data_IF_894885878202
#
_entry.id   IF_894885878202
#
_cell.length_a   1.000
_cell.length_b   1.000
_cell.length_c   1.000
_cell.angle_alpha   90.00
_cell.angle_beta   90.00
_cell.angle_gamma   90.00
#
_symmetry.space_group_name_H-M   'P 1'
#
loop_
_entity.id
_entity.type
_entity.pdbx_description
1 polymer ?
#
# COMPACT_ATOMS: atom_id res chain seq x y z
N UNK A 1 2.66 29.56 -31.74
CA UNK A 1 2.59 30.59 -30.77
C UNK A 1 1.64 29.46 -30.01
N UNK A 2 2.02 29.05 -29.14
CA UNK A 2 1.50 27.85 -28.07
C UNK A 2 0.56 29.06 -26.90
N UNK A 3 -0.60 29.08 -26.70
CA UNK A 3 -1.20 29.82 -26.01
C UNK A 3 -1.07 29.66 -24.25
N UNK A 4 -0.64 30.61 -23.53
CA UNK A 4 -0.57 30.86 -22.52
C UNK A 4 -1.32 31.12 -21.17
N UNK A 5 -2.98 30.71 -21.94
CA UNK A 5 -4.07 30.76 -21.56
C UNK A 5 -4.39 29.82 -20.40
N UNK A 6 -3.73 28.29 -20.17
CA UNK A 6 -3.93 27.85 -18.74
C UNK A 6 -3.47 28.09 -17.39
N UNK A 7 -1.84 29.04 -17.73
CA UNK A 7 -1.77 29.86 -16.21
C UNK A 7 -2.21 30.99 -15.49
N UNK A 8 -2.61 31.59 -16.75
CA UNK A 8 -3.25 32.75 -16.09
C UNK A 8 -4.84 32.54 -15.69
N UNK A 9 -5.85 31.55 -16.00
CA UNK A 9 -6.70 31.32 -15.52
C UNK A 9 -6.69 30.28 -14.10
N UNK A 10 -5.66 30.26 -13.57
CA UNK A 10 -5.37 30.07 -12.18
C UNK A 10 -4.99 30.42 -11.32
N UNK A 11 -4.07 31.74 -11.86
CA UNK A 11 -3.94 32.81 -11.05
C UNK A 11 -5.03 34.07 -10.62
N UNK A 12 -6.06 34.04 -11.58
CA UNK A 12 -7.38 34.88 -11.29
C UNK A 12 -8.02 34.48 -10.23
N UNK A 13 -8.10 33.27 -10.34
CA UNK A 13 -9.12 32.30 -9.62
C UNK A 13 -8.72 32.28 -8.13
N UNK A 14 -7.00 32.86 -7.91
CA UNK A 14 -6.99 32.50 -6.55
C UNK A 14 -6.70 34.10 -5.72
N UNK A 15 -6.90 34.72 -6.44
CA UNK A 15 -6.49 36.21 -6.28
C UNK A 15 -7.55 36.57 -5.26
N UNK A 16 -8.51 36.55 -4.91
CA UNK A 16 -10.00 36.43 -3.88
C UNK A 16 -9.58 35.41 -2.85
N UNK A 17 -8.81 34.74 -2.28
CA UNK A 17 -8.64 34.09 -1.11
C UNK A 17 -7.59 34.55 0.00
N UNK A 18 -7.71 34.26 0.71
CA UNK A 18 -6.46 35.38 1.85
C UNK A 18 -5.87 34.10 1.97
N UNK A 19 -4.80 34.77 2.33
CA UNK A 19 -3.35 33.71 2.87
C UNK A 19 -3.59 33.60 4.77
N UNK A 20 -4.00 32.17 4.97
CA UNK A 20 -3.75 31.92 6.03
C UNK A 20 -2.45 31.37 7.17
N UNK A 21 -2.58 31.88 7.63
CA UNK A 21 -1.19 31.25 8.72
C UNK A 21 -1.09 29.92 8.82
N UNK A 22 -0.01 28.92 8.36
CA UNK A 22 -0.20 27.81 8.66
C UNK A 22 -0.52 27.06 9.90
N UNK A 23 0.12 27.95 11.02
CA UNK A 23 0.14 27.73 12.14
C UNK A 23 -1.20 27.91 13.26
N UNK A 24 -1.99 28.54 12.39
CA UNK A 24 -3.41 28.85 13.23
C UNK A 24 -4.67 27.64 12.53
N UNK A 25 -4.11 27.11 11.96
CA UNK A 25 -4.98 25.99 11.35
C UNK A 25 -5.80 24.55 12.07
N UNK A 26 -6.33 25.11 12.88
CA UNK A 26 -7.66 23.68 13.56
C UNK A 26 -7.96 22.60 12.84
N UNK A 27 -7.11 21.97 12.28
CA UNK A 27 -7.08 20.70 11.45
C UNK A 27 -8.49 19.81 11.89
N UNK A 28 -8.48 19.96 13.29
CA UNK A 28 -9.69 18.92 14.14
C UNK A 28 -10.77 19.64 13.72
N UNK A 29 -11.19 21.01 13.32
CA UNK A 29 -12.38 21.51 13.38
C UNK A 29 -12.86 21.40 11.78
N UNK A 30 -11.75 20.90 10.69
CA UNK A 30 -12.76 20.44 9.33
C UNK A 30 -13.62 19.63 9.74
N UNK A 31 -14.63 20.29 9.08
CA UNK A 31 -15.85 19.04 8.82
C UNK A 31 -15.80 18.93 7.75
N UNK A 32 -15.70 17.46 7.48
CA UNK A 32 -16.19 16.54 5.92
C UNK A 32 -18.05 15.96 5.80
N UNK A 33 -18.12 16.56 4.53
CA UNK A 33 -19.78 16.01 4.08
C UNK A 33 -19.09 14.50 3.12
N UNK A 34 -20.09 13.62 3.34
CA UNK A 34 -19.91 12.21 2.42
C UNK A 34 -19.42 12.55 1.50
N UNK A 35 -19.77 13.83 0.70
CA UNK A 35 -19.65 13.98 -1.32
C UNK A 35 -18.36 14.47 -1.41
N UNK A 36 -17.35 14.78 -0.21
CA UNK A 36 -16.31 15.50 -0.66
C UNK A 36 -15.07 14.70 -0.01
N UNK A 37 -15.02 13.48 -0.11
CA UNK A 37 -13.80 12.44 0.11
C UNK A 37 -12.45 13.26 -0.89
N UNK A 38 -12.59 13.68 -1.88
CA UNK A 38 -11.51 14.04 -2.91
C UNK A 38 -10.75 15.21 -1.66
N UNK A 39 -11.77 16.33 -1.51
CA UNK A 39 -11.28 17.24 -0.48
C UNK A 39 -10.78 17.33 0.87
N UNK A 40 -11.65 16.08 1.88
CA UNK A 40 -10.66 15.15 2.75
C UNK A 40 -9.50 14.80 2.38
N UNK A 41 -9.25 14.06 0.96
CA UNK A 41 -7.86 13.21 1.06
C UNK A 41 -6.82 14.96 1.07
N UNK A 42 -6.84 15.30 -0.01
CA UNK A 42 -6.48 16.77 -0.48
C UNK A 42 -6.16 17.69 0.92
N UNK A 43 -7.17 17.95 1.61
CA UNK A 43 -6.81 18.53 3.24
C UNK A 43 -5.60 17.73 4.47
N UNK A 44 -5.77 16.27 3.94
CA UNK A 44 -4.72 15.64 4.91
C UNK A 44 -3.51 15.77 4.38
N UNK A 45 -3.71 15.57 2.94
CA UNK A 45 -2.03 15.85 2.11
C UNK A 45 -1.64 17.30 3.01
N UNK A 46 -2.11 18.05 2.91
CA UNK A 46 -2.04 19.75 3.39
C UNK A 46 -1.49 19.69 4.60
N UNK A 47 -2.64 19.06 5.46
CA UNK A 47 -1.85 18.96 6.94
C UNK A 47 -0.85 18.24 7.03
N UNK A 48 -0.40 17.28 6.22
CA UNK A 48 1.03 16.36 6.72
C UNK A 48 1.86 16.62 6.13
N UNK A 49 1.91 18.02 4.74
CA UNK A 49 2.81 18.84 4.33
C UNK A 49 3.32 19.46 5.48
N UNK A 50 2.37 20.32 5.63
CA UNK A 50 2.82 21.65 6.78
C UNK A 50 3.41 21.35 8.46
N UNK A 51 2.45 20.39 8.49
CA UNK A 51 3.00 19.58 10.16
C UNK A 51 4.26 18.98 9.69
N UNK A 52 4.73 18.76 8.71
CA UNK A 52 6.12 17.98 8.39
C UNK A 52 7.28 18.85 8.38
N UNK A 53 6.86 20.29 7.52
CA UNK A 53 7.56 21.37 7.34
C UNK A 53 7.60 22.36 8.57
N UNK A 54 6.84 22.14 9.55
CA UNK A 54 6.76 23.40 10.82
C UNK A 54 7.70 22.49 11.67
N UNK A 55 8.23 20.79 11.65
CA UNK A 55 9.14 20.26 12.58
C UNK A 55 10.54 20.51 12.10
N UNK A 56 10.74 20.69 11.24
CA UNK A 56 12.16 21.12 10.66
C UNK A 56 12.57 22.57 10.49
N UNK A 57 12.67 23.49 11.86
CA UNK A 57 13.08 24.91 11.95
C UNK A 57 14.68 24.80 12.39
N UNK A 58 15.48 23.41 12.41
CA UNK A 58 16.68 23.85 12.64
C UNK A 58 17.72 23.35 11.10
N UNK A 59 18.50 24.19 10.86
CA UNK A 59 19.42 24.65 9.95
C UNK A 59 19.09 23.95 8.45
N UNK A 60 18.27 24.12 7.93
CA UNK A 60 18.53 24.61 6.14
C UNK A 60 18.28 23.55 5.06
N UNK A 61 18.35 22.24 5.67
CA UNK A 61 17.99 21.24 4.99
C UNK A 61 16.83 20.44 5.38
N UNK A 62 15.58 20.71 3.84
CA UNK A 62 14.18 20.06 4.46
C UNK A 62 14.91 18.64 4.06
N UNK A 63 14.69 18.20 5.14
CA UNK A 63 14.41 16.58 5.12
C UNK A 63 12.90 16.11 5.55
N UNK A 64 12.21 16.56 4.56
CA UNK A 64 10.51 16.04 4.57
C UNK A 64 10.08 14.63 4.94
N UNK A 65 11.59 13.84 4.05
CA UNK A 65 11.24 12.06 4.48
C UNK A 65 11.88 11.75 5.76
N UNK A 66 12.38 12.31 6.87
CA UNK A 66 12.09 11.79 7.65
C UNK A 66 11.54 11.70 9.25
N UNK A 67 10.40 12.62 8.41
CA UNK A 67 9.14 12.91 10.05
C UNK A 67 8.56 12.01 9.23
N UNK A 68 7.76 11.49 8.49
CA UNK A 68 6.60 10.75 8.12
C UNK A 68 6.74 9.32 8.83
N UNK A 69 6.33 9.27 9.88
CA UNK A 69 6.32 7.91 10.98
C UNK A 69 5.81 6.46 9.93
N UNK A 70 6.60 5.71 9.33
CA UNK A 70 6.96 4.73 8.83
C UNK A 70 5.57 3.73 8.74
N UNK A 71 5.29 3.96 10.22
CA UNK A 71 3.51 3.33 10.09
C UNK A 71 2.67 3.98 9.35
N UNK A 72 2.86 5.22 9.65
CA UNK A 72 1.59 6.17 8.36
C UNK A 72 1.66 5.82 6.93
N UNK A 73 2.81 5.74 6.65
CA UNK A 73 3.17 5.67 5.54
C UNK A 73 3.37 3.81 4.98
N UNK A 74 3.31 3.39 5.80
CA UNK A 74 2.80 1.44 5.44
C UNK A 74 1.38 1.51 5.29
N UNK A 75 0.54 1.90 6.27
CA UNK A 75 -0.83 2.54 6.35
C UNK A 75 -1.43 2.85 4.77
N UNK A 76 -0.95 4.01 4.36
CA UNK A 76 -1.03 4.68 3.44
C UNK A 76 -1.09 3.78 2.26
N UNK A 77 0.07 3.38 2.01
CA UNK A 77 0.99 2.51 0.89
C UNK A 77 -0.08 1.28 0.79
N UNK A 78 -0.55 0.62 2.15
CA UNK A 78 -1.64 -0.76 1.67
C UNK A 78 -2.58 0.39 1.38
N UNK A 79 -3.68 1.04 1.84
CA UNK A 79 -4.76 1.76 1.45
C UNK A 79 -4.37 2.13 0.02
N UNK A 80 -3.91 2.93 -0.70
CA UNK A 80 -3.24 3.19 -1.75
C UNK A 80 -3.27 1.71 -2.52
N UNK A 81 -2.82 0.21 -2.88
CA UNK A 81 -2.74 -0.33 -2.74
C UNK A 81 -4.58 -0.55 -3.27
N UNK A 82 -5.28 -1.04 -2.24
CA UNK A 82 -6.02 -1.55 -1.44
C UNK A 82 -7.36 -0.40 -2.61
N UNK A 83 -7.55 0.25 -2.46
CA UNK A 83 -8.71 1.33 -2.90
C UNK A 83 -8.26 1.27 -4.58
N UNK A 84 -6.76 0.99 -5.11
CA UNK A 84 -6.50 1.03 -6.66
C UNK A 84 -7.57 -0.09 -7.77
N UNK A 85 -7.08 -1.48 -6.75
CA UNK A 85 -7.65 -2.77 -7.28
C UNK A 85 -9.22 -2.57 -7.03
N UNK A 86 -9.74 -2.06 -5.81
CA UNK A 86 -10.85 -1.93 -5.97
C UNK A 86 -12.03 -1.08 -6.75
N UNK A 87 -11.34 0.21 -7.58
CA UNK A 87 -11.88 1.00 -8.23
C UNK A 87 -11.15 0.85 -10.09
N UNK A 88 -9.71 0.43 -10.12
CA UNK A 88 -9.34 0.60 -11.30
C UNK A 88 -9.40 -1.26 -11.85
N UNK A 89 -9.70 -2.26 -11.50
CA UNK A 89 -9.67 -3.60 -11.43
C UNK A 89 -11.07 -3.97 -10.93
N UNK A 90 -12.16 -3.90 -12.38
CA UNK A 90 -13.24 -4.25 -12.02
C UNK A 90 -13.64 -6.31 -11.91
N UNK A 91 -12.66 -6.65 -12.49
CA UNK A 91 -12.30 -8.21 -12.95
C UNK A 91 -12.24 -9.10 -11.77
N UNK A 92 -11.59 -8.25 -10.50
CA UNK A 92 -11.28 -9.05 -9.42
C UNK A 92 -11.96 -8.56 -8.20
N UNK A 93 -12.53 -9.02 -7.30
CA UNK A 93 -13.20 -8.09 -5.74
C UNK A 93 -12.03 -7.82 -4.84
N UNK A 94 -11.60 -6.98 -4.65
CA UNK A 94 -10.24 -5.99 -3.56
C UNK A 94 -10.74 -6.34 -2.30
N UNK A 95 -10.17 -6.87 -1.08
CA UNK A 95 -10.86 -6.83 0.08
C UNK A 95 -9.57 -6.77 1.20
N UNK A 96 -9.65 -5.75 2.25
CA UNK A 96 -8.63 -6.25 4.09
C UNK A 96 -9.80 -6.85 4.32
N UNK A 97 -9.20 -8.65 4.27
CA UNK A 97 -10.20 -9.80 4.74
C UNK A 97 -9.47 -10.45 6.09
N UNK A 98 -10.55 -10.70 6.93
CA UNK A 98 -9.65 -11.85 7.76
C UNK A 98 -9.37 -13.17 7.30
N UNK A 99 -8.16 -13.46 7.54
CA UNK A 99 -8.29 -15.10 7.36
C UNK A 99 -8.50 -16.24 8.67
N UNK A 100 -9.34 -16.32 8.74
CA UNK A 100 -9.74 -17.92 9.71
C UNK A 100 -8.48 -18.79 10.19
N UNK A 101 -8.08 -19.04 11.75
CA UNK A 101 -7.07 -20.39 11.31
C UNK A 101 -7.81 -21.50 11.48
N UNK A 102 -6.77 -21.89 10.59
CA UNK A 102 -7.56 -23.74 10.36
C UNK A 102 -7.29 -24.21 11.25
N UNK A 103 -8.21 -25.01 12.47
CA UNK A 103 -8.27 -25.52 13.58
C UNK A 103 -8.44 -26.82 13.71
N UNK A 104 -7.87 -27.86 14.09
CA UNK A 104 -8.38 -28.77 13.76
C UNK A 104 -9.37 -29.55 14.72
N UNK A 105 -8.91 -29.18 16.11
CA UNK A 105 -9.42 -29.04 17.14
C UNK A 105 -10.84 -28.20 17.90
N UNK A 106 -10.87 -27.06 16.84
CA UNK A 106 -11.24 -25.62 16.45
C UNK A 106 -11.17 -24.91 18.28
N UNK A 107 -10.25 -24.91 19.15
CA UNK A 107 -9.59 -24.29 20.03
C UNK A 107 -8.77 -22.88 19.44
N UNK A 108 -9.85 -21.65 19.56
CA UNK A 108 -9.04 -20.89 19.04
C UNK A 108 -8.63 -19.61 20.40
N UNK A 109 -8.72 -19.90 21.17
CA UNK A 109 -8.44 -19.37 22.53
C UNK A 109 -7.15 -18.45 21.79
N UNK A 110 -7.49 -17.33 22.78
CA UNK A 110 -6.14 -16.06 22.57
C UNK A 110 -5.17 -16.23 21.39
N UNK A 111 -5.83 -16.93 20.38
CA UNK A 111 -5.20 -16.80 19.03
C UNK A 111 -5.42 -15.16 18.45
N UNK A 112 -4.16 -14.77 17.80
CA UNK A 112 -4.45 -12.91 17.27
C UNK A 112 -5.52 -13.50 15.94
N UNK A 113 -6.43 -11.90 15.73
CA UNK A 113 -6.89 -12.02 14.37
C UNK A 113 -5.58 -12.10 13.28
N UNK A 114 -5.77 -12.63 12.25
CA UNK A 114 -5.11 -12.89 10.95
C UNK A 114 -6.42 -11.61 10.08
N UNK A 115 -5.29 -10.69 9.31
CA UNK A 115 -5.99 -9.89 8.61
C UNK A 115 -5.12 -9.40 7.55
N UNK A 116 -5.41 -9.63 6.50
CA UNK A 116 -4.38 -9.10 5.15
C UNK A 116 -4.44 -8.16 4.84
N UNK A 117 -3.53 -6.92 4.09
CA UNK A 117 -3.99 -5.99 3.65
C UNK A 117 -4.37 -5.84 2.58
N UNK A 118 -4.61 -6.41 1.39
CA UNK A 118 -4.95 -6.74 0.40
C UNK A 118 -5.34 -8.30 -0.18
N UNK A 119 -6.52 -8.85 -0.24
CA UNK A 119 -7.25 -9.99 -0.76
C UNK A 119 -7.87 -9.66 -2.00
N UNK A 120 -7.47 -10.26 -2.91
CA UNK A 120 -7.75 -10.43 -4.55
C UNK A 120 -7.76 -11.46 -5.10
N UNK A 121 -9.80 -11.07 -5.72
CA UNK A 121 -10.69 -12.84 -5.40
C UNK A 121 -11.02 -12.54 -7.03
N UNK A 122 -11.37 -13.84 -7.66
CA UNK A 122 -11.73 -14.39 -8.72
C UNK A 122 -12.41 -15.69 -8.65
N UNK A 123 -12.94 -15.89 -9.07
CA UNK A 123 -13.95 -17.54 -8.01
C UNK A 123 -13.26 -17.93 -7.14
N UNK A 124 -12.77 -19.04 -7.72
CA UNK A 124 -11.88 -19.89 -6.63
C UNK A 124 -10.74 -19.75 -6.43
N UNK A 125 -9.81 -18.30 -7.20
CA UNK A 125 -8.10 -18.23 -7.34
C UNK A 125 -8.12 -17.20 -6.29
N UNK A 126 -7.16 -16.48 -5.01
CA UNK A 126 -7.14 -15.90 -4.29
C UNK A 126 -5.68 -15.25 -4.69
N UNK A 127 -5.51 -14.35 -4.29
CA UNK A 127 -3.93 -13.48 -4.28
C UNK A 127 -4.49 -12.83 -2.81
N UNK A 128 -3.41 -13.33 -1.86
CA UNK A 128 -3.18 -12.76 -0.74
C UNK A 128 -1.71 -11.50 -1.05
N UNK A 129 -1.84 -10.09 -0.82
CA UNK A 129 -0.92 -9.54 -0.88
C UNK A 129 -0.69 -8.55 0.36
N UNK A 130 0.55 -8.67 1.21
CA UNK A 130 1.08 -7.84 2.35
C UNK A 130 1.88 -7.09 1.52
N UNK A 131 1.73 -5.66 1.84
CA UNK A 131 2.31 -4.74 1.17
C UNK A 131 2.84 -3.64 1.99
N UNK A 132 4.30 -3.95 2.11
CA UNK A 132 5.43 -3.17 3.00
C UNK A 132 6.27 -2.19 2.21
N UNK A 133 6.22 -0.84 3.18
CA UNK A 133 6.65 0.03 2.89
C UNK A 133 8.49 0.56 3.53
N UNK A 134 9.19 -0.13 3.63
CA UNK A 134 10.25 -0.22 4.24
C UNK A 134 11.29 1.18 3.82
N UNK A 135 12.34 1.24 4.79
CA UNK A 135 13.85 2.08 3.98
C UNK A 135 14.68 1.52 3.72
N UNK A 136 14.56 -0.21 4.22
CA UNK A 136 15.27 -1.04 3.66
C UNK A 136 14.51 -2.17 3.30
N UNK A 137 14.55 -2.88 1.97
CA UNK A 137 13.71 -4.17 1.51
C UNK A 137 14.39 -5.20 1.82
N UNK A 138 15.48 -5.42 2.35
CA UNK A 138 16.13 -6.47 2.50
C UNK A 138 17.15 -6.52 4.00
N UNK A 139 17.50 -8.05 4.44
CA UNK A 139 18.47 -7.70 5.25
C UNK A 139 19.85 -8.07 4.99
N UNK A 140 20.85 -7.06 5.18
CA UNK A 140 22.12 -7.60 5.03
C UNK A 140 22.67 -8.71 6.25
N UNK A 141 22.97 -10.21 6.33
CA UNK A 141 23.73 -10.66 7.41
C UNK A 141 24.79 -11.09 6.72
N UNK A 142 26.09 -11.41 6.84
CA UNK A 142 27.23 -11.29 6.48
C UNK A 142 27.38 -11.72 4.67
N UNK A 143 27.11 -10.32 4.21
CA UNK A 143 27.11 -10.14 3.25
C UNK A 143 26.01 -11.06 1.61
N UNK A 144 25.16 -11.50 2.80
CA UNK A 144 24.32 -11.74 2.04
C UNK A 144 22.48 -11.50 2.04
N UNK A 145 21.67 -10.57 1.40
CA UNK A 145 20.78 -9.88 1.20
C UNK A 145 19.46 -11.14 1.18
N UNK A 146 18.63 -10.86 2.59
CA UNK A 146 17.99 -11.61 2.81
C UNK A 146 16.12 -11.10 2.86
N UNK A 147 15.43 -11.60 2.73
CA UNK A 147 14.09 -11.46 2.91
C UNK A 147 13.88 -11.28 4.40
N UNK A 148 13.15 -10.35 4.91
CA UNK A 148 12.54 -10.19 6.20
C UNK A 148 12.00 -11.33 7.06
N UNK A 149 12.32 -12.31 7.19
CA UNK A 149 11.92 -13.73 7.72
C UNK A 149 10.47 -13.60 8.55
N UNK A 150 10.14 -12.66 8.83
CA UNK A 150 8.54 -12.34 9.43
C UNK A 150 7.71 -11.93 8.48
N UNK A 151 7.88 -11.25 7.38
CA UNK A 151 7.19 -11.25 6.59
C UNK A 151 6.46 -12.23 6.04
N UNK A 152 7.42 -13.00 5.53
CA UNK A 152 7.52 -14.48 4.99
C UNK A 152 6.76 -15.21 5.67
N UNK A 153 6.79 -15.32 6.74
CA UNK A 153 6.36 -16.42 7.96
C UNK A 153 4.91 -16.13 8.19
N UNK A 154 4.76 -14.90 8.27
CA UNK A 154 3.42 -13.80 7.52
C UNK A 154 2.40 -14.27 6.81
N UNK A 155 3.38 -14.14 5.60
CA UNK A 155 2.32 -14.58 4.34
C UNK A 155 1.97 -15.53 4.09
N UNK A 156 3.10 -17.05 4.17
CA UNK A 156 2.81 -18.04 4.25
C UNK A 156 1.67 -18.54 5.53
N UNK A 157 1.69 -17.70 6.13
CA UNK A 157 0.57 -18.37 7.22
C UNK A 157 -0.64 -18.31 6.82
N UNK A 158 -0.84 -16.98 6.06
CA UNK A 158 -2.02 -16.52 5.87
C UNK A 158 -2.78 -17.75 4.46
N UNK A 159 -1.43 -17.31 3.57
CA UNK A 159 -1.44 -18.82 2.30
C UNK A 159 -2.22 -19.67 3.14
N UNK A 160 -1.94 -20.13 3.82
CA UNK A 160 -2.24 -21.89 4.10
C UNK A 160 -3.27 -22.10 4.64
N UNK A 161 -3.66 -21.03 5.57
CA UNK A 161 -4.92 -20.98 6.42
C UNK A 161 -6.02 -20.91 5.64
N UNK A 162 -5.70 -19.75 4.99
CA UNK A 162 -7.07 -19.73 3.46
C UNK A 162 -6.62 -20.71 2.70
N UNK A 163 -5.89 -21.26 1.91
CA UNK A 163 -5.78 -22.48 1.11
C UNK A 163 -6.52 -24.00 1.94
N UNK A 164 -7.13 -23.68 3.44
CA UNK A 164 -7.64 -25.10 3.85
C UNK A 164 -8.98 -24.65 3.86
N UNK A 165 -9.35 -23.52 3.48
CA UNK A 165 -11.08 -23.14 3.38
C UNK A 165 -11.80 -23.72 2.45
N UNK A 166 -10.83 -23.77 0.92
CA UNK A 166 -11.61 -24.76 0.12
C UNK A 166 -11.25 -26.40 0.42
N UNK A 167 -10.69 -26.46 0.77
CA UNK A 167 -11.03 -28.29 1.35
C UNK A 167 -10.74 -29.30 -0.19
N UNK A 168 -11.17 -29.89 -0.76
CA UNK A 168 -10.68 -30.37 -1.99
C UNK A 168 -11.87 -29.98 -3.21
N UNK A 169 -12.04 -28.62 -2.95
CA UNK A 169 -12.63 -27.93 -3.92
C UNK A 169 -11.66 -27.76 -5.28
N UNK A 170 -11.61 -27.46 -6.47
CA UNK A 170 -10.41 -26.90 -7.30
C UNK A 170 -9.93 -25.48 -6.67
N UNK A 171 -9.23 -25.10 -6.65
CA UNK A 171 -8.96 -23.63 -6.43
C UNK A 171 -7.11 -22.96 -6.12
N UNK A 172 -6.91 -21.95 -6.14
CA UNK A 172 -5.45 -21.27 -6.39
C UNK A 172 -5.84 -20.64 -5.76
N UNK A 173 -4.69 -20.40 -4.16
CA UNK A 173 -4.26 -19.50 -3.29
C UNK A 173 -2.80 -19.38 -3.70
N UNK A 174 -2.57 -17.96 -3.24
CA UNK A 174 -1.10 -17.74 -3.52
C UNK A 174 -1.02 -16.58 -2.91
N UNK A 175 0.54 -16.10 -1.90
CA UNK A 175 0.99 -15.17 -1.52
C UNK A 175 1.78 -13.86 -2.69
N UNK A 176 1.84 -12.69 -1.98
CA UNK A 176 2.70 -11.80 -2.36
C UNK A 176 3.11 -10.67 -1.38
N UNK A 177 4.43 -10.75 -1.13
CA UNK A 177 5.13 -10.13 -0.69
C UNK A 177 5.23 -8.82 -1.76
N UNK A 178 4.75 -7.44 -1.44
CA UNK A 178 4.97 -6.42 -2.21
C UNK A 178 5.45 -4.94 -1.68
N UNK A 179 6.77 -5.07 -1.49
CA UNK A 179 7.68 -4.02 -1.45
C UNK A 179 7.90 -2.94 -2.01
N UNK A 180 7.31 -1.47 -1.41
CA UNK A 180 7.69 0.04 -1.98
C UNK A 180 9.20 0.06 -2.52
N UNK A 181 9.69 0.68 -3.75
CA UNK A 181 10.88 0.41 -3.85
C UNK A 181 11.64 1.36 -3.53
N UNK A 182 13.14 0.94 -2.99
CA UNK A 182 13.98 1.61 -2.21
C UNK A 182 14.82 1.99 -3.38
N UNK A 183 16.21 2.70 -2.62
CA UNK A 183 17.45 3.21 -3.21
C UNK A 183 18.35 1.84 -3.41
N UNK A 184 18.49 0.86 -2.56
CA UNK A 184 18.62 -0.22 -2.72
C UNK A 184 19.19 -0.78 -4.49
N UNK A 185 20.36 -1.62 -4.56
CA UNK A 185 20.73 -1.55 -5.68
C UNK A 185 20.00 -3.18 -6.46
N UNK A 186 19.60 -3.43 -5.38
CA UNK A 186 19.09 -4.96 -5.35
C UNK A 186 17.37 -4.94 -4.99
N UNK A 187 16.90 -5.00 -5.53
CA UNK A 187 14.82 -5.24 -5.54
C UNK A 187 14.45 -6.44 -5.28
N UNK A 188 13.93 -7.04 -4.65
CA UNK A 188 13.24 -8.36 -4.55
C UNK A 188 12.35 -8.31 -6.04
N UNK A 189 12.47 -9.56 -6.40
CA UNK A 189 11.56 -10.31 -7.41
C UNK A 189 12.16 -11.37 -8.02
N UNK A 190 10.91 -12.52 -7.11
CA UNK A 190 11.72 -13.52 -6.83
C UNK A 190 9.31 -14.28 -7.21
N UNK A 191 9.91 -15.38 -7.52
CA UNK A 191 8.51 -16.50 -7.36
C UNK A 191 9.16 -17.63 -6.94
N UNK A 192 8.12 -18.07 -5.72
CA UNK A 192 8.83 -19.07 -4.85
C UNK A 192 7.70 -20.73 -5.13
N UNK A 193 7.89 -21.69 -4.71
CA UNK A 193 6.75 -22.87 -4.72
C UNK A 193 6.76 -23.40 -3.33
N UNK A 194 6.24 -23.17 -2.62
CA UNK A 194 6.47 -23.39 -0.99
C UNK A 194 4.95 -24.52 -0.45
N UNK A 195 4.82 -25.52 -0.28
CA UNK A 195 4.21 -26.43 0.51
C UNK A 195 3.08 -26.45 -0.73
N UNK A 196 3.45 -26.53 -1.94
CA UNK A 196 1.64 -26.88 -2.85
C UNK A 196 1.41 -25.09 -3.06
N UNK A 197 1.48 -23.97 -2.68
CA UNK A 197 1.48 -22.65 -3.17
C UNK A 197 2.60 -21.90 -3.70
N UNK A 198 1.97 -21.05 -4.34
CA UNK A 198 2.97 -20.01 -5.17
C UNK A 198 2.70 -18.48 -3.90
N UNK A 199 4.51 -18.14 -4.00
CA UNK A 199 4.57 -17.27 -2.52
C UNK A 199 5.41 -16.38 -3.71
N UNK A 200 4.89 -15.05 -3.78
CA UNK A 200 5.85 -14.49 -4.89
C UNK A 200 6.31 -13.10 -3.74
N UNK A 201 7.53 -12.56 -4.38
CA UNK A 201 8.32 -11.00 -3.81
C UNK A 201 8.54 -10.23 -4.80
N UNK A 202 7.22 -9.14 -4.79
CA UNK A 202 7.99 -7.71 -5.85
C UNK A 202 7.85 -6.47 -5.33
N UNK A 203 8.55 -6.03 -6.06
CA UNK A 203 8.16 -4.51 -5.45
C UNK A 203 7.87 -3.66 -6.84
N UNK A 204 6.96 -2.68 -6.21
CA UNK A 204 5.88 -1.63 -6.93
C UNK A 204 7.30 -0.42 -6.74
N UNK A 205 7.80 0.05 -7.86
CA UNK A 205 8.35 1.27 -8.09
C UNK A 205 7.40 2.79 -8.45
N UNK A 206 7.40 3.68 -7.08
CA UNK A 206 6.53 4.74 -6.93
C UNK A 206 7.19 6.25 -7.31
N UNK A 207 8.49 5.90 -7.80
CA UNK A 207 9.25 6.79 -8.26
C UNK A 207 8.61 7.15 -9.36
N UNK A 208 7.58 7.00 -9.79
CA UNK A 208 7.37 6.85 -11.86
C UNK A 208 5.80 7.73 -11.78
N UNK A 209 5.70 8.35 -12.99
CA UNK A 209 4.21 8.90 -13.04
C UNK A 209 2.96 7.88 -13.01
N UNK A 210 1.93 7.86 -12.46
CA UNK A 210 1.15 7.09 -11.92
C UNK A 210 0.56 6.38 -13.04
N UNK A 211 0.44 6.69 -14.38
CA UNK A 211 0.05 5.48 -15.42
C UNK A 211 1.28 4.29 -15.32
N UNK A 212 2.28 4.61 -15.28
CA UNK A 212 3.53 3.76 -15.00
C UNK A 212 3.13 2.32 -13.80
N UNK A 213 2.96 3.58 -12.57
CA UNK A 213 2.48 2.96 -11.42
C UNK A 213 1.01 2.03 -11.68
N UNK A 214 0.55 2.18 -12.04
CA UNK A 214 -1.18 1.96 -12.68
C UNK A 214 -0.62 0.43 -13.79
N UNK A 215 0.10 0.64 -14.38
CA UNK A 215 0.47 -0.46 -15.22
C UNK A 215 1.16 -1.64 -14.33
N UNK A 216 2.29 -1.16 -13.72
CA UNK A 216 2.85 -2.08 -12.46
C UNK A 216 2.11 -2.92 -11.94
N UNK A 217 0.75 -2.46 -11.11
CA UNK A 217 -0.26 -2.98 -10.29
C UNK A 217 -1.17 -3.75 -11.39
N UNK A 218 -1.88 -2.91 -12.45
CA UNK A 218 -2.61 -4.23 -13.43
C UNK A 218 -1.63 -5.17 -13.91
N UNK A 219 -0.41 -5.16 -14.43
CA UNK A 219 0.29 -6.20 -14.62
C UNK A 219 0.59 -7.49 -13.61
N UNK A 220 0.49 -7.54 -12.19
CA UNK A 220 -0.09 -8.14 -11.37
C UNK A 220 -1.01 -9.11 -11.03
N UNK A 221 -2.24 -8.18 -11.43
CA UNK A 221 -3.45 -8.69 -11.87
C UNK A 221 -3.52 -9.48 -13.27
N UNK A 222 -3.56 -9.33 -14.06
CA UNK A 222 -2.84 -9.81 -15.23
C UNK A 222 -2.42 -11.03 -15.47
N UNK A 223 -1.12 -11.21 -14.65
CA UNK A 223 -0.52 -12.23 -14.65
C UNK A 223 -0.70 -13.59 -14.03
N UNK A 224 -1.65 -12.95 -12.76
CA UNK A 224 -1.18 -14.07 -11.60
C UNK A 224 -3.05 -14.71 -12.08
N UNK A 225 -4.10 -13.85 -12.20
CA UNK A 225 -5.68 -14.21 -13.08
C UNK A 225 -5.79 -14.34 -14.73
N UNK A 226 -4.47 -14.97 -15.23
CA UNK A 226 -4.69 -15.52 -16.59
C UNK A 226 -5.94 -16.66 -16.90
#
# INVERSE_FOLDING_TARGET
MPSLVGSEMCIRDSSNVDTIDPTTIRWSAIRFQRNNNTYRMLISLCQLILEGMLLTTDSGEYKLASFVDEQRMNRLYEKFILEYYAKECPQVTATASQIPWALDDGIGTMLPVMQSDIMLTRGSEVLIIDAKYYTHTTQTQYDVHTLHSGNLYQIFTYVKNKDTEFGDQPHKVSGMLLYAATDEAIQPDNVYQMSGNQISVKTLDLNQDFSEIAAQLKAIVDTHFE
#
